data_IF_595015699764
#
_entry.id   IF_595015699764
#
_cell.length_a   1.000
_cell.length_b   1.000
_cell.length_c   1.000
_cell.angle_alpha   90.00
_cell.angle_beta   90.00
_cell.angle_gamma   90.00
#
_symmetry.space_group_name_H-M   'P 1'
#
loop_
_entity.id
_entity.type
_entity.pdbx_description
1 polymer ?
#
# COMPACT_ATOMS: atom_id res chain seq x y z
N UNK A 1 -32.25 1.58 1.49
CA UNK A 1 -32.03 2.82 2.07
C UNK A 1 -29.96 2.87 1.80
N UNK A 2 -29.89 3.35 0.97
CA UNK A 2 -28.45 3.04 0.91
C UNK A 2 -27.46 4.23 2.29
N UNK A 3 -27.19 3.32 3.02
CA UNK A 3 -26.48 3.96 4.44
C UNK A 3 -24.57 4.69 3.38
N UNK A 4 -25.51 6.45 4.08
CA UNK A 4 -24.79 7.42 3.70
C UNK A 4 -22.77 6.67 4.58
N UNK A 5 -21.84 5.96 4.36
CA UNK A 5 -20.93 5.78 4.33
C UNK A 5 -19.99 7.43 3.87
N UNK A 6 -19.55 8.04 5.33
CA UNK A 6 -19.17 9.01 5.32
C UNK A 6 -17.90 8.43 5.52
N UNK A 7 -16.66 8.79 4.92
CA UNK A 7 -14.77 8.74 5.71
C UNK A 7 -14.83 10.14 5.98
N UNK A 8 -14.57 10.00 7.37
CA UNK A 8 -13.62 11.07 7.89
C UNK A 8 -11.85 10.79 7.66
N UNK A 9 -11.42 11.79 7.29
CA UNK A 9 -9.81 11.76 6.92
C UNK A 9 -9.17 11.91 8.14
N UNK A 10 -9.90 12.42 8.97
CA UNK A 10 -8.94 12.35 10.61
C UNK A 10 -8.84 11.05 11.47
N UNK A 11 -10.25 10.20 11.14
CA UNK A 11 -10.06 8.46 11.56
C UNK A 11 -9.07 8.21 10.93
N UNK A 12 -9.18 7.88 9.37
CA UNK A 12 -8.18 7.35 8.77
C UNK A 12 -6.52 7.68 9.25
N UNK A 13 -6.32 9.19 9.46
CA UNK A 13 -4.85 9.61 9.80
C UNK A 13 -4.90 8.61 11.42
N UNK A 14 -5.87 8.69 12.12
CA UNK A 14 -5.09 7.95 13.87
C UNK A 14 -5.44 6.27 13.32
N UNK A 15 -6.02 5.67 12.49
CA UNK A 15 -5.71 4.01 11.96
C UNK A 15 -4.52 4.00 11.25
N UNK A 16 -4.24 5.18 10.32
CA UNK A 16 -2.79 5.08 10.03
C UNK A 16 -1.42 5.05 11.17
N UNK A 17 -1.58 5.94 11.76
CA UNK A 17 -0.36 6.00 13.62
C UNK A 17 -0.93 4.75 14.39
N UNK A 18 -1.81 4.19 13.84
CA UNK A 18 -1.96 3.19 14.98
C UNK A 18 -1.37 1.82 14.53
N UNK A 19 -1.95 1.10 13.38
CA UNK A 19 -1.43 0.56 12.39
C UNK A 19 0.56 0.76 12.19
N UNK A 20 0.93 1.44 11.75
CA UNK A 20 2.17 2.06 11.88
C UNK A 20 3.20 1.82 13.41
N UNK A 21 2.47 2.16 14.19
CA UNK A 21 2.79 1.62 14.99
C UNK A 21 3.22 0.42 15.36
N UNK A 22 2.20 -0.30 15.34
CA UNK A 22 2.44 -1.87 15.88
C UNK A 22 2.98 -2.25 14.83
N UNK A 23 3.58 -2.19 13.86
CA UNK A 23 4.00 -2.62 12.26
C UNK A 23 5.52 -2.01 12.89
N UNK A 24 5.73 -0.94 12.98
CA UNK A 24 7.27 -0.52 14.25
C UNK A 24 7.63 -1.67 14.96
N UNK A 25 6.60 -1.63 16.11
CA UNK A 25 6.35 -2.76 17.26
C UNK A 25 7.07 -4.16 16.83
N UNK A 26 6.85 -4.02 15.63
CA UNK A 26 6.82 -5.72 15.05
C UNK A 26 8.10 -5.97 14.35
N UNK A 27 8.24 -5.20 13.29
CA UNK A 27 9.70 -5.55 12.55
C UNK A 27 10.77 -4.39 12.80
N UNK A 28 10.67 -3.58 13.87
CA UNK A 28 11.36 -2.48 14.11
C UNK A 28 11.39 -1.20 13.27
N UNK A 29 11.95 -0.10 13.35
CA UNK A 29 12.06 1.22 12.67
C UNK A 29 12.83 1.08 11.11
N UNK A 30 13.25 -0.07 10.81
CA UNK A 30 13.77 -0.62 10.05
C UNK A 30 13.88 -1.32 9.20
N UNK A 31 13.49 -1.58 8.14
CA UNK A 31 12.96 -3.16 7.40
C UNK A 31 13.81 -2.88 6.23
N UNK A 32 14.42 -4.04 6.11
CA UNK A 32 15.26 -4.18 5.14
C UNK A 32 14.95 -4.84 4.01
N UNK A 33 13.97 -4.20 2.90
CA UNK A 33 13.08 -5.00 1.70
C UNK A 33 14.13 -5.68 0.68
N UNK A 34 15.34 -5.16 0.88
CA UNK A 34 16.16 -6.02 -0.44
C UNK A 34 16.22 -7.57 0.21
N UNK A 35 16.08 -7.68 1.57
CA UNK A 35 16.17 -9.19 1.81
C UNK A 35 14.92 -9.79 1.62
N UNK A 36 13.60 -9.31 1.26
CA UNK A 36 12.77 -10.27 1.56
C UNK A 36 12.16 -10.90 0.11
N UNK A 37 13.45 -10.99 -0.70
CA UNK A 37 12.78 -12.17 -1.94
C UNK A 37 12.12 -11.61 -2.64
N UNK A 38 11.02 -10.82 -2.56
CA UNK A 38 9.86 -10.26 -3.20
C UNK A 38 9.81 -8.29 -3.34
N UNK A 39 9.34 -8.10 -4.63
CA UNK A 39 9.93 -6.59 -4.52
C UNK A 39 8.28 -6.63 -5.79
N UNK A 40 7.67 -7.45 -6.61
CA UNK A 40 6.80 -7.05 -7.20
C UNK A 40 5.62 -7.75 -6.98
N UNK A 41 4.74 -7.24 -7.20
CA UNK A 41 3.01 -7.61 -6.95
C UNK A 41 2.09 -7.52 -7.84
N UNK A 42 0.96 -8.09 -7.94
CA UNK A 42 -0.09 -7.96 -8.86
C UNK A 42 -0.35 -6.71 -8.41
N UNK A 43 -0.80 -6.10 -8.98
CA UNK A 43 -1.68 -5.16 -8.94
C UNK A 43 -2.96 -4.56 -9.73
N UNK A 44 -4.21 -4.34 -9.43
CA UNK A 44 -4.98 -4.00 -10.57
C UNK A 44 -5.11 -2.25 -10.38
N UNK A 45 -5.55 -1.96 -11.55
CA UNK A 45 -5.11 -0.04 -11.97
C UNK A 45 -6.72 0.67 -11.41
N UNK A 46 -6.28 1.38 -11.05
CA UNK A 46 -7.07 2.81 -10.14
C UNK A 46 -8.74 3.04 -10.80
N UNK A 47 -8.37 2.63 -11.98
CA UNK A 47 -9.61 2.70 -12.99
C UNK A 47 -10.08 1.51 -12.73
N UNK A 48 -10.16 0.70 -13.01
CA UNK A 48 -10.43 -0.80 -13.19
C UNK A 48 -10.60 -1.75 -11.72
N UNK A 49 -10.06 -0.63 -10.48
CA UNK A 49 -10.50 -1.28 -9.01
C UNK A 49 -11.78 -0.50 -8.42
N UNK A 50 -12.42 0.27 -9.17
CA UNK A 50 -13.55 0.72 -9.37
C UNK A 50 -14.58 0.14 -10.25
N UNK A 51 -14.29 0.07 -11.32
CA UNK A 51 -15.07 -0.31 -12.85
C UNK A 51 -15.57 -1.65 -12.74
N UNK A 52 -16.32 -1.78 -12.04
CA UNK A 52 -16.84 -3.28 -12.03
C UNK A 52 -17.83 -3.71 -12.48
N UNK A 53 -18.26 -3.01 -13.72
CA UNK A 53 -18.66 -3.46 -15.25
C UNK A 53 -17.73 -4.63 -16.04
N UNK A 54 -16.53 -3.48 -16.05
CA UNK A 54 -15.65 -4.15 -17.32
C UNK A 54 -14.65 -5.44 -16.37
N UNK A 55 -14.36 -6.58 -17.16
CA UNK A 55 -13.23 -7.35 -16.55
C UNK A 55 -11.83 -6.87 -16.47
N UNK A 56 -11.59 -6.55 -14.92
CA UNK A 56 -10.30 -6.72 -14.11
C UNK A 56 -9.71 -7.21 -14.53
N UNK A 57 -9.50 -8.12 -15.07
CA UNK A 57 -8.30 -9.08 -15.65
C UNK A 57 -7.43 -8.06 -17.09
N UNK A 58 -8.54 -6.75 -17.44
CA UNK A 58 -7.78 -6.04 -18.29
C UNK A 58 -6.74 -5.06 -17.77
N UNK A 59 -7.17 -4.87 -16.21
CA UNK A 59 -6.52 -3.52 -15.51
C UNK A 59 -5.34 -4.43 -14.88
N UNK A 60 -5.13 -5.31 -14.57
CA UNK A 60 -3.83 -6.26 -14.18
C UNK A 60 -2.94 -5.61 -14.23
N UNK A 61 -2.31 -5.15 -13.73
CA UNK A 61 -0.42 -4.79 -14.13
C UNK A 61 0.11 -4.69 -12.84
N UNK A 62 1.66 -4.45 -12.53
CA UNK A 62 2.78 -5.45 -11.51
C UNK A 62 3.10 -3.93 -11.37
N UNK A 63 2.93 -3.72 -9.91
CA UNK A 63 3.56 -3.25 -9.21
C UNK A 63 4.83 -3.00 -8.64
N UNK A 64 5.78 -2.33 -8.15
CA UNK A 64 6.89 -2.64 -7.48
C UNK A 64 7.18 -1.81 -6.53
N UNK A 65 7.36 -2.44 -5.45
CA UNK A 65 7.85 -1.94 -3.77
C UNK A 65 8.97 -1.46 -3.52
N UNK A 66 10.19 -1.89 -4.48
CA UNK A 66 10.96 -0.66 -4.46
C UNK A 66 10.88 0.76 -4.96
N UNK A 67 10.16 0.90 -5.84
CA UNK A 67 9.49 1.67 -6.93
C UNK A 67 8.69 2.70 -5.79
N UNK A 68 7.63 1.67 -5.04
CA UNK A 68 6.92 2.54 -4.40
C UNK A 68 7.26 2.96 -3.37
N UNK A 69 8.60 2.80 -2.60
CA UNK A 69 9.47 3.44 -1.60
C UNK A 69 10.27 4.24 -2.13
N UNK A 70 10.89 4.27 -3.44
CA UNK A 70 11.65 5.50 -4.15
C UNK A 70 10.62 6.63 -4.30
N UNK A 71 9.29 6.49 -4.37
CA UNK A 71 8.64 7.25 -4.94
C UNK A 71 7.90 7.99 -3.54
N UNK A 72 7.23 7.59 -2.24
CA UNK A 72 7.46 8.59 -1.32
C UNK A 72 8.66 8.82 -0.81
N UNK A 73 9.78 8.36 -0.66
CA UNK A 73 11.23 8.86 -0.63
C UNK A 73 11.41 10.53 -1.38
N UNK A 74 10.99 10.38 -2.54
CA UNK A 74 10.91 11.46 -3.80
C UNK A 74 9.75 12.60 -3.33
N UNK A 75 8.72 12.02 -2.91
CA UNK A 75 7.54 12.88 -2.29
C UNK A 75 8.32 14.24 -0.77
N UNK A 76 8.78 13.11 -0.07
CA UNK A 76 9.33 14.01 0.98
C UNK A 76 10.50 15.08 1.19
N UNK A 77 11.05 14.84 -0.89
CA UNK A 77 11.90 15.95 -1.13
C UNK A 77 12.09 17.12 -1.86
N UNK A 78 10.42 16.82 -2.60
CA UNK A 78 9.78 17.65 -3.29
C UNK A 78 10.27 19.29 -2.77
N UNK A 79 10.42 19.94 -3.68
CA UNK A 79 10.57 22.02 -3.09
C UNK A 79 8.78 22.24 -2.44
N UNK A 80 9.11 22.99 -2.03
CA UNK A 80 7.92 23.36 -1.05
C UNK A 80 6.79 24.42 -2.16
N UNK A 81 5.76 23.86 -2.74
CA UNK A 81 5.38 24.42 -3.61
C UNK A 81 4.75 23.13 -4.43
N UNK A 82 5.39 22.37 -4.72
CA UNK A 82 5.19 20.94 -5.53
C UNK A 82 4.44 19.91 -4.13
N UNK A 83 3.07 19.93 -3.89
CA UNK A 83 2.41 19.29 -3.00
C UNK A 83 2.05 18.01 -3.22
N UNK A 84 1.49 17.11 -2.83
CA UNK A 84 1.28 15.55 -3.29
C UNK A 84 0.08 15.68 -4.26
N UNK A 85 0.18 14.77 -5.24
CA UNK A 85 -0.56 14.19 -6.05
C UNK A 85 -1.00 13.53 -5.74
N UNK A 86 -2.81 13.25 -4.96
CA UNK A 86 -3.58 12.40 -3.92
C UNK A 86 -3.59 11.29 -5.07
N UNK A 87 -4.10 11.17 -6.20
CA UNK A 87 -4.44 9.89 -7.00
C UNK A 87 -3.19 9.30 -7.16
N UNK A 88 -2.16 9.45 -7.38
CA UNK A 88 -0.47 8.81 -7.61
C UNK A 88 0.50 8.68 -6.49
N UNK A 89 0.71 9.24 -4.88
CA UNK A 89 1.04 9.39 -4.32
C UNK A 89 0.33 8.29 -2.95
N UNK A 90 -1.26 8.19 -3.09
CA UNK A 90 -1.77 7.22 -2.39
C UNK A 90 -1.69 5.94 -2.54
N UNK A 91 -1.27 5.85 -4.47
CA UNK A 91 -1.47 4.44 -4.73
C UNK A 91 0.07 3.90 -4.03
N UNK A 92 1.23 4.40 -4.14
CA UNK A 92 2.42 3.95 -3.55
C UNK A 92 2.19 3.74 -2.48
N UNK A 93 2.02 4.80 -1.66
CA UNK A 93 1.73 4.36 -0.38
C UNK A 93 0.58 3.33 0.51
N UNK A 94 -0.61 3.38 -0.63
CA UNK A 94 -1.25 1.63 -0.52
C UNK A 94 -0.40 0.52 -0.85
N UNK A 95 0.35 0.56 -1.43
CA UNK A 95 1.61 -0.47 -2.22
C UNK A 95 2.68 -0.69 -0.68
N UNK A 96 3.57 0.11 -0.17
CA UNK A 96 3.73 -0.14 0.67
C UNK A 96 3.23 -0.69 2.12
N UNK A 97 1.77 0.10 2.50
CA UNK A 97 0.99 -0.54 3.30
C UNK A 97 0.84 -1.90 3.17
N UNK A 98 0.58 -2.45 1.99
CA UNK A 98 0.51 -3.72 1.38
C UNK A 98 1.40 -4.48 1.53
N UNK A 99 2.91 -4.10 1.78
CA UNK A 99 4.20 -4.75 1.32
C UNK A 99 4.08 -5.25 3.33
N UNK A 100 3.79 -3.92 3.88
CA UNK A 100 3.24 -4.66 5.81
C UNK A 100 2.56 -5.36 5.75
N UNK A 101 1.31 -5.52 4.96
CA UNK A 101 1.17 -6.53 5.37
C UNK A 101 1.33 -8.18 5.23
N UNK A 102 1.40 -7.85 3.58
CA UNK A 102 2.18 -9.27 3.13
C UNK A 102 3.50 -10.01 4.02
N UNK A 103 4.24 -9.07 5.27
CA UNK A 103 5.43 -9.19 6.05
C UNK A 103 4.65 -9.67 7.38
N UNK A 104 3.42 -9.37 7.89
CA UNK A 104 2.73 -9.94 8.80
C UNK A 104 1.77 -11.70 8.46
N UNK A 105 1.86 -11.76 7.19
CA UNK A 105 1.24 -12.95 6.65
C UNK A 105 1.76 -13.90 7.89
N UNK A 106 0.79 -14.69 8.28
CA UNK A 106 1.24 -16.10 9.15
C UNK A 106 2.14 -17.29 8.04
N UNK A 107 2.53 -17.96 8.73
CA UNK A 107 3.67 -18.99 8.02
C UNK A 107 2.57 -19.60 7.34
N UNK A 108 2.60 -19.99 6.08
CA UNK A 108 1.36 -20.97 5.22
C UNK A 108 1.94 -22.00 5.98
N UNK A 109 0.89 -22.40 6.74
CA UNK A 109 0.45 -24.22 6.80
C UNK A 109 1.35 -24.97 6.32
N UNK A 110 2.65 -25.01 6.96
CA UNK A 110 3.57 -26.17 6.11
C UNK A 110 2.86 -26.98 5.83
N UNK A 111 2.72 -28.08 4.81
CA UNK A 111 2.71 -29.87 4.29
C UNK A 111 1.08 -29.98 5.18
N UNK A 112 0.00 -30.23 4.43
CA UNK A 112 -0.94 -31.29 4.17
C UNK A 112 0.15 -31.90 2.91
N UNK A 113 1.23 -33.09 3.01
CA UNK A 113 1.25 -33.95 2.00
C UNK A 113 0.26 -34.51 1.51
#
# INVERSE_FOLDING_TARGET
MTEMHMLRVEELRQVCVLLLDAAQKRFGAEIDVSRLGVDHYWNVDLRSAFGMVEDPASGIDVGQSSDDLAELRALMRRPAGDGPVLWHDLQHLAGVLRLLAYLDLPAAEADES
#
